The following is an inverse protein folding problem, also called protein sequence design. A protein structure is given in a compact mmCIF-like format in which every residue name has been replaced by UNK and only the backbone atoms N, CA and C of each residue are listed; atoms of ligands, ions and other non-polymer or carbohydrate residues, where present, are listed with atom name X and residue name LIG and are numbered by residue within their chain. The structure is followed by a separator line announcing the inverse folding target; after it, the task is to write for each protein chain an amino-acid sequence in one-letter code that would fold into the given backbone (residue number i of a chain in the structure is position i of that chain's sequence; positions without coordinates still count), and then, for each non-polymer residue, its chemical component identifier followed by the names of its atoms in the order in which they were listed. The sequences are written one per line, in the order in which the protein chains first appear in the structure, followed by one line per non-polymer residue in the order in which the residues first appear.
data_IF_138595967666
#
_entry.id   IF_138595967666
#
_cell.length_a   1.000
_cell.length_b   1.000
_cell.length_c   1.000
_cell.angle_alpha   90.00
_cell.angle_beta   90.00
_cell.angle_gamma   90.00
#
_symmetry.space_group_name_H-M   'P 1'
#
loop_
_entity.id
_entity.type
_entity.pdbx_description
1 polymer ?
#
# COMPACT_ATOMS: atom_id res chain seq x y z
N UNK A 1 20.03 -3.28 -8.13
CA UNK A 1 19.66 -2.65 -9.52
C UNK A 1 17.91 -3.60 -9.32
N UNK A 2 17.02 -2.50 -9.84
CA UNK A 2 16.00 -3.15 -10.14
C UNK A 2 15.96 -4.02 -11.88
N UNK A 3 15.57 -5.17 -12.03
CA UNK A 3 15.70 -5.78 -13.19
C UNK A 3 15.08 -5.20 -13.56
N UNK A 4 15.49 -4.29 -15.43
CA UNK A 4 14.44 -3.88 -15.49
C UNK A 4 13.43 -4.68 -17.09
N UNK A 5 13.30 -5.88 -16.85
CA UNK A 5 12.79 -7.14 -17.32
C UNK A 5 11.68 -7.02 -16.69
N UNK A 6 11.42 -6.63 -15.29
CA UNK A 6 10.24 -6.79 -13.93
C UNK A 6 8.98 -5.54 -14.10
N UNK A 7 9.38 -4.64 -14.92
CA UNK A 7 8.80 -3.58 -14.63
C UNK A 7 7.32 -3.65 -15.62
N UNK A 8 6.11 -3.16 -15.16
CA UNK A 8 4.80 -3.48 -16.37
C UNK A 8 4.50 -2.41 -17.21
N UNK A 9 4.30 -3.16 -18.35
CA UNK A 9 4.41 -2.00 -19.50
C UNK A 9 3.23 -1.26 -19.18
N UNK A 10 3.33 0.06 -19.98
CA UNK A 10 2.39 1.04 -19.64
C UNK A 10 2.15 2.13 -18.63
N UNK A 11 3.41 1.81 -17.70
CA UNK A 11 3.52 2.47 -16.67
C UNK A 11 4.80 3.44 -16.41
N UNK A 12 4.45 4.87 -16.03
CA UNK A 12 5.62 5.91 -16.45
C UNK A 12 5.65 6.59 -15.37
N UNK A 13 6.54 6.98 -14.39
CA UNK A 13 7.11 7.82 -13.33
C UNK A 13 7.95 8.49 -12.66
N UNK A 14 8.15 9.55 -11.47
CA UNK A 14 9.12 10.05 -11.13
C UNK A 14 9.05 9.65 -9.88
N UNK A 15 10.37 10.04 -9.46
CA UNK A 15 10.69 10.48 -8.05
C UNK A 15 11.32 11.73 -8.17
N UNK A 16 10.68 12.52 -7.12
CA UNK A 16 11.15 14.03 -7.18
C UNK A 16 10.97 14.42 -5.38
N UNK A 17 12.15 15.44 -5.60
CA UNK A 17 12.57 16.45 -4.62
C UNK A 17 11.76 17.70 -4.36
N UNK A 18 10.51 17.58 -3.86
CA UNK A 18 9.73 18.70 -3.65
C UNK A 18 10.32 19.82 -2.56
N UNK A 19 10.76 19.57 -1.74
CA UNK A 19 10.93 20.00 -0.44
C UNK A 19 10.70 20.17 0.31
N UNK A 20 9.35 19.04 0.82
CA UNK A 20 9.46 18.89 1.78
C UNK A 20 10.04 18.19 2.56
N UNK A 21 10.81 17.09 2.06
CA UNK A 21 12.14 16.62 3.10
C UNK A 21 13.39 17.69 2.66
N UNK A 22 14.19 17.66 3.67
CA UNK A 22 16.10 18.38 2.87
C UNK A 22 16.59 17.24 2.09
N UNK A 23 16.72 17.00 0.91
CA UNK A 23 17.55 16.94 0.05
C UNK A 23 17.23 15.27 -0.35
N UNK A 24 16.03 15.17 -0.05
CA UNK A 24 16.02 13.52 -0.40
C UNK A 24 14.59 13.12 -1.06
N UNK A 25 14.39 12.81 -1.75
CA UNK A 25 12.91 12.26 -2.39
C UNK A 25 11.85 12.20 -1.45
N UNK A 26 10.50 12.81 -1.74
CA UNK A 26 9.26 13.03 -1.46
C UNK A 26 8.14 13.07 -1.85
N UNK A 27 8.05 12.98 -3.21
CA UNK A 27 7.00 13.54 -3.97
C UNK A 27 7.44 11.75 -5.46
N UNK A 28 6.39 11.30 -5.07
CA UNK A 28 6.38 9.87 -6.51
C UNK A 28 4.80 10.17 -6.96
N UNK A 29 4.99 10.39 -8.63
CA UNK A 29 3.89 10.39 -9.75
C UNK A 29 4.27 9.28 -10.49
N UNK A 30 2.68 7.93 -10.86
CA UNK A 30 3.04 7.26 -11.29
C UNK A 30 1.87 7.80 -12.10
N UNK A 31 2.15 7.46 -13.75
CA UNK A 31 0.84 7.61 -14.71
C UNK A 31 0.93 6.31 -15.24
N UNK A 32 -0.59 6.24 -15.94
CA UNK A 32 -0.45 4.74 -16.61
C UNK A 32 -1.57 5.04 -17.85
N UNK A 33 -0.74 4.27 -18.54
CA UNK A 33 -1.47 4.65 -20.29
C UNK A 33 -1.61 3.12 -21.08
N UNK A 34 -2.58 2.41 -21.15
CA UNK A 34 -3.57 3.11 -21.08
C UNK A 34 -3.77 2.70 -19.48
N UNK A 35 -5.13 4.00 -19.10
CA UNK A 35 -5.78 3.82 -17.77
C UNK A 35 -6.01 2.69 -17.03
N UNK A 36 -5.76 2.54 -15.77
CA UNK A 36 -5.85 1.60 -14.98
C UNK A 36 -7.41 0.87 -14.46
N UNK A 37 -7.86 0.02 -14.31
CA UNK A 37 -8.55 -0.82 -13.83
C UNK A 37 -7.97 -0.91 -12.18
N UNK A 38 -8.63 -0.26 -10.48
CA UNK A 38 -7.56 -0.38 -9.83
C UNK A 38 -8.85 -0.79 -8.57
N UNK A 39 -7.97 -1.15 -7.48
CA UNK A 39 -8.86 -2.04 -6.71
C UNK A 39 -7.50 -1.12 -4.79
N UNK A 40 -8.99 -0.53 -4.57
CA UNK A 40 -8.41 0.26 -3.23
C UNK A 40 -9.14 -0.12 -1.87
N UNK A 41 -7.87 0.00 -1.12
CA UNK A 41 -8.26 -0.30 0.24
C UNK A 41 -8.09 0.70 1.40
N UNK A 42 -8.61 1.43 1.97
CA UNK A 42 -8.19 2.61 3.15
C UNK A 42 -8.77 2.28 4.52
N UNK A 43 -7.94 2.88 4.83
CA UNK A 43 -7.83 2.88 6.82
C UNK A 43 -9.50 2.68 7.10
N UNK A 44 -9.56 2.30 8.17
CA UNK A 44 -10.96 2.50 9.20
C UNK A 44 -10.84 3.37 10.17
N UNK A 45 -9.95 4.19 10.36
CA UNK A 45 -9.44 5.19 11.15
C UNK A 45 -10.58 6.15 11.49
N UNK A 46 -11.43 6.62 12.57
CA UNK A 46 -12.06 7.13 12.03
C UNK A 46 -12.12 8.74 11.78
N UNK A 47 -10.54 9.25 11.70
CA UNK A 47 -9.94 10.58 11.32
C UNK A 47 -9.23 9.94 10.29
N UNK A 48 -10.15 9.96 8.78
CA UNK A 48 -8.87 9.43 7.42
C UNK A 48 -8.79 11.09 7.39
N UNK A 49 -7.37 10.81 6.86
CA UNK A 49 -6.82 12.04 6.08
C UNK A 49 -7.66 12.58 5.01
N UNK A 50 -7.35 13.96 4.39
CA UNK A 50 -7.97 14.26 3.27
C UNK A 50 -7.59 13.73 1.72
N UNK A 51 -6.12 13.44 1.49
CA UNK A 51 -6.21 12.37 0.42
C UNK A 51 -6.97 11.24 0.52
N UNK A 52 -7.17 9.94 1.77
CA UNK A 52 -7.66 8.97 1.58
C UNK A 52 -9.47 9.51 1.54
N UNK A 53 -9.79 10.20 1.86
CA UNK A 53 -11.37 11.06 1.33
C UNK A 53 -11.34 11.24 -0.22
N UNK A 54 -10.61 12.00 -0.54
CA UNK A 54 -10.37 12.62 -2.12
C UNK A 54 -9.71 10.88 -2.36
N UNK A 55 -9.26 10.00 -2.53
CA UNK A 55 -9.25 9.16 -3.35
C UNK A 55 -10.34 8.04 -3.10
N UNK A 56 -11.07 7.80 -2.17
CA UNK A 56 -11.94 6.78 -1.92
C UNK A 56 -13.39 6.93 -2.58
N UNK A 57 -13.35 8.59 -3.09
CA UNK A 57 -14.62 9.12 -4.07
C UNK A 57 -14.18 8.64 -5.20
N UNK A 58 -12.44 8.93 -5.89
CA UNK A 58 -12.17 8.30 -7.16
C UNK A 58 -12.03 7.11 -7.61
N UNK A 59 -11.97 6.53 -6.83
CA UNK A 59 -11.47 4.89 -6.80
C UNK A 59 -11.95 4.37 -7.57
N UNK A 60 -13.54 4.39 -8.28
CA UNK A 60 -14.68 4.02 -8.56
C UNK A 60 -14.34 3.90 -10.27
N UNK A 61 -13.57 5.51 -11.05
CA UNK A 61 -12.78 5.67 -12.35
C UNK A 61 -11.88 4.46 -12.64
N UNK A 62 -11.63 4.80 -14.08
CA UNK A 62 -10.58 4.15 -14.32
C UNK A 62 -9.46 5.57 -14.21
N UNK A 63 -7.80 4.82 -13.74
CA UNK A 63 -7.16 5.85 -13.33
C UNK A 63 -6.11 5.94 -14.25
N UNK A 64 -6.13 7.34 -14.76
CA UNK A 64 -4.59 7.78 -15.34
C UNK A 64 -3.42 7.93 -14.25
N UNK A 65 -3.37 8.58 -12.80
CA UNK A 65 -2.78 9.33 -11.95
C UNK A 65 -2.73 8.36 -10.83
N UNK A 66 -1.42 7.74 -10.18
CA UNK A 66 -1.60 8.27 -8.74
C UNK A 66 0.00 9.49 -8.11
N UNK A 67 -0.63 9.92 -7.43
CA UNK A 67 0.05 11.28 -6.67
C UNK A 67 0.54 10.30 -5.43
N UNK A 68 1.64 10.54 -4.80
CA UNK A 68 2.06 10.08 -3.31
C UNK A 68 3.49 11.03 -2.99
N UNK A 69 3.05 11.55 -1.48
CA UNK A 69 3.94 12.47 -1.05
C UNK A 69 4.48 12.02 0.12
N UNK A 70 5.10 11.88 0.96
CA UNK A 70 5.88 11.47 2.12
C UNK A 70 6.14 13.08 2.86
N UNK A 71 6.67 12.86 4.02
CA UNK A 71 6.49 13.88 5.55
C UNK A 71 5.73 14.37 6.03
N UNK A 72 4.59 14.92 4.73
CA UNK A 72 3.47 15.85 5.74
C UNK A 72 2.32 14.78 4.94
N UNK A 73 1.38 14.29 6.12
CA UNK A 73 0.33 13.26 6.44
C UNK A 73 -0.68 13.99 5.56
N UNK A 74 -1.46 15.34 5.79
CA UNK A 74 -2.26 16.24 5.31
C UNK A 74 -3.70 15.25 6.15
N UNK A 75 -3.49 15.32 7.55
CA UNK A 75 -4.26 14.42 8.06
C UNK A 75 -4.56 15.40 9.25
N UNK A 76 -6.12 15.44 10.08
CA UNK A 76 -6.02 16.63 11.12
C UNK A 76 -6.70 17.89 10.54
N UNK A 77 -6.01 18.19 8.98
CA UNK A 77 -5.53 19.73 8.79
C UNK A 77 -7.17 19.98 8.38
N UNK A 78 -8.49 19.56 8.39
CA UNK A 78 -9.42 20.10 8.48
C UNK A 78 -9.92 20.46 7.02
N UNK A 79 -10.84 21.50 6.49
CA UNK A 79 -11.17 21.97 4.88
C UNK A 79 -10.41 22.37 4.55
N UNK A 80 -8.70 23.21 4.80
CA UNK A 80 -8.22 23.29 4.25
C UNK A 80 -7.25 22.38 3.69
N UNK A 81 -6.77 21.54 4.48
CA UNK A 81 -6.35 19.51 3.82
C UNK A 81 -7.24 19.41 2.76
N UNK A 82 -8.39 19.48 2.90
CA UNK A 82 -9.20 18.67 1.83
C UNK A 82 -9.09 19.82 0.62
N UNK A 83 -8.72 21.12 0.69
CA UNK A 83 -8.62 21.93 -0.24
C UNK A 83 -7.44 21.96 -0.94
N UNK A 84 -6.27 21.35 -0.21
CA UNK A 84 -4.97 21.80 -0.49
C UNK A 84 -5.10 20.39 -1.86
N UNK A 85 -5.52 18.96 -1.45
CA UNK A 85 -5.90 18.31 -2.33
C UNK A 85 -6.63 18.10 -3.36
N UNK A 86 -7.31 19.06 -3.47
CA UNK A 86 -8.01 20.07 -4.68
C UNK A 86 -7.27 20.34 -5.03
N UNK A 87 -6.17 21.25 -5.12
CA UNK A 87 -5.41 22.28 -5.41
C UNK A 87 -4.58 21.89 -6.45
N UNK A 88 -3.87 20.42 -5.90
CA UNK A 88 -2.64 19.57 -6.11
C UNK A 88 -3.70 19.03 -7.53
N UNK A 89 -4.95 18.54 -7.06
CA UNK A 89 -5.02 17.35 -8.15
C UNK A 89 -5.82 17.83 -9.06
N UNK A 90 -6.20 19.32 -9.26
CA UNK A 90 -6.39 20.14 -10.54
C UNK A 90 -5.49 20.61 -11.17
N UNK A 91 -4.16 21.34 -10.62
CA UNK A 91 -2.93 21.24 -10.90
C UNK A 91 -2.54 20.00 -12.20
N UNK A 92 -2.05 19.01 -11.35
CA UNK A 92 -1.62 17.76 -11.54
C UNK A 92 -2.79 17.77 -12.87
N UNK A 93 -3.99 17.26 -13.36
CA UNK A 93 -4.61 17.17 -14.36
C UNK A 93 -5.21 18.35 -15.53
N UNK A 94 -4.55 18.97 -15.37
CA UNK A 94 -4.41 19.86 -16.24
C UNK A 94 -2.64 19.99 -17.42
N UNK A 95 -1.96 19.72 -16.22
CA UNK A 95 -0.28 19.39 -16.79
C UNK A 95 -0.37 17.83 -17.32
N UNK A 96 -0.82 16.74 -16.74
CA UNK A 96 -0.71 15.75 -17.62
C UNK A 96 -1.70 15.41 -18.24
N UNK A 97 -2.33 16.15 -18.79
CA UNK A 97 -3.95 16.27 -19.89
C UNK A 97 -4.65 15.25 -19.63
N UNK A 98 -4.98 15.08 -18.14
CA UNK A 98 -6.36 13.69 -17.63
C UNK A 98 -7.40 14.24 -16.75
N UNK A 99 -8.64 13.49 -16.69
CA UNK A 99 -9.30 14.03 -15.66
C UNK A 99 -9.36 13.99 -14.31
N UNK A 100 -9.85 15.04 -13.63
CA UNK A 100 -9.10 15.11 -11.95
C UNK A 100 -9.88 14.34 -11.32
N UNK A 101 -11.08 13.19 -11.67
CA UNK A 101 -11.08 12.29 -11.01
C UNK A 101 -10.80 10.78 -11.22
N UNK A 102 -9.70 11.29 -12.48
CA UNK A 102 -8.82 10.15 -12.89
C UNK A 102 -7.58 9.82 -12.24
N UNK A 103 -7.71 10.68 -10.68
CA UNK A 103 -6.62 10.99 -9.99
C UNK A 103 -6.77 10.39 -8.65
N UNK A 104 -5.91 9.59 -8.48
CA UNK A 104 -5.24 8.88 -6.93
C UNK A 104 -4.59 10.01 -6.16
N UNK A 105 -4.62 10.00 -5.16
CA UNK A 105 -3.61 10.80 -3.98
C UNK A 105 -3.32 9.70 -2.70
N UNK A 106 -2.28 10.06 -2.46
CA UNK A 106 -1.95 9.46 -0.68
C UNK A 106 -0.78 10.11 -0.40
N UNK A 107 -0.89 10.25 1.05
CA UNK A 107 0.05 10.93 1.88
C UNK A 107 0.76 10.31 2.87
N UNK A 108 1.64 10.32 3.36
CA UNK A 108 2.20 9.97 4.72
C UNK A 108 3.14 10.79 5.33
N UNK A 109 3.17 11.32 6.72
CA UNK A 109 4.19 11.89 7.32
C UNK A 109 3.63 12.43 8.62
N UNK A 110 3.90 13.48 9.16
CA UNK A 110 3.52 14.33 10.25
C UNK A 110 1.61 14.73 10.25
N UNK A 111 1.10 14.44 11.30
CA UNK A 111 0.07 14.69 11.37
C UNK A 111 -0.52 16.39 12.08
N UNK A 112 -1.49 16.88 10.93
CA UNK A 112 -1.62 17.75 11.99
C UNK A 112 -1.23 19.51 11.56
N UNK A 113 0.16 19.24 10.21
CA UNK A 113 0.83 19.87 9.43
C UNK A 113 0.13 20.29 8.31
N UNK A 114 -0.11 21.31 8.00
CA UNK A 114 -1.04 21.67 6.19
C UNK A 114 0.46 20.95 5.46
N UNK A 115 0.09 20.67 4.04
CA UNK A 115 0.70 21.16 3.16
C UNK A 115 1.31 21.63 2.23
N UNK A 116 2.44 21.98 2.14
CA UNK A 116 2.68 22.87 0.81
C UNK A 116 2.71 22.51 -0.67
N UNK A 117 1.40 23.27 -0.95
CA UNK A 117 0.73 23.02 -2.29
C UNK A 117 1.78 23.31 -3.69
N UNK A 118 2.54 24.65 -2.87
CA UNK A 118 3.33 25.45 -3.71
C UNK A 118 4.58 24.29 -4.06
N UNK A 119 5.27 23.78 -3.32
CA UNK A 119 6.13 22.84 -3.62
C UNK A 119 6.07 21.51 -4.29
N UNK A 120 4.64 21.35 -3.99
CA UNK A 120 4.23 19.61 -4.28
C UNK A 120 4.13 20.56 -6.38
N UNK A 121 3.37 21.54 -6.55
CA UNK A 121 2.76 21.92 -8.41
C UNK A 121 4.60 22.06 -8.87
N UNK A 122 5.53 22.71 -8.08
CA UNK A 122 6.36 23.43 -8.37
C UNK A 122 7.38 22.28 -8.95
N UNK A 123 7.29 20.85 -8.16
CA UNK A 123 8.07 19.80 -8.64
C UNK A 123 7.25 19.33 -9.45
N UNK A 124 6.12 19.27 -9.79
CA UNK A 124 5.43 18.42 -10.83
C UNK A 124 5.60 19.55 -12.89
N UNK A 125 5.61 20.87 -12.22
CA UNK A 125 6.28 21.55 -12.78
C UNK A 125 7.50 20.71 -14.07
N UNK A 126 8.35 20.47 -12.95
CA UNK A 126 9.71 20.43 -13.06
C UNK A 126 10.38 18.56 -13.76
N UNK A 127 8.95 17.40 -13.69
CA UNK A 127 8.65 15.97 -13.69
C UNK A 127 9.14 15.73 -14.82
N UNK A 128 9.46 14.69 -15.48
CA UNK A 128 9.93 14.21 -16.73
C UNK A 128 9.80 12.42 -15.93
N UNK A 129 8.42 12.10 -16.48
CA UNK A 129 8.22 10.78 -16.43
C UNK A 129 9.10 10.17 -17.41
N UNK A 130 9.25 8.67 -16.83
CA UNK A 130 10.16 7.73 -17.87
C UNK A 130 9.76 6.06 -17.22
N UNK A 131 10.00 4.88 -18.72
CA UNK A 131 9.92 4.38 -17.99
C UNK A 131 10.32 3.56 -17.16
N UNK A 132 9.76 3.18 -15.83
CA UNK A 132 10.84 2.55 -14.87
C UNK A 132 9.95 3.02 -13.49
N UNK A 133 10.71 2.85 -12.18
CA UNK A 133 9.98 2.89 -10.90
C UNK A 133 11.01 2.88 -10.09
N UNK A 134 12.34 3.61 -10.65
CA UNK A 134 13.52 4.22 -9.70
C UNK A 134 13.13 5.07 -8.46
N UNK A 135 13.35 5.06 -7.63
CA UNK A 135 13.47 5.69 -6.68
C UNK A 135 11.86 5.75 -5.93
N UNK A 136 10.99 5.65 -6.58
CA UNK A 136 9.21 5.61 -6.15
C UNK A 136 9.56 4.91 -4.48
N UNK A 137 9.92 4.02 -4.63
CA UNK A 137 9.52 3.26 -3.19
C UNK A 137 10.29 4.56 -2.10
N UNK A 138 11.82 4.72 -2.56
CA UNK A 138 12.33 6.16 -1.62
C UNK A 138 11.42 7.20 -1.19
N UNK A 139 10.89 7.55 -2.27
CA UNK A 139 10.21 8.88 -2.32
C UNK A 139 8.76 8.90 -1.32
N UNK A 140 8.40 7.67 -1.13
CA UNK A 140 7.08 7.47 -0.11
C UNK A 140 7.82 6.70 1.20
N UNK A 141 8.91 6.20 1.52
CA UNK A 141 9.64 6.49 2.81
C UNK A 141 9.60 7.33 3.88
N UNK A 142 9.43 6.88 5.06
CA UNK A 142 9.10 8.05 6.10
C UNK A 142 10.75 7.68 7.04
N UNK A 143 10.91 6.62 7.98
CA UNK A 143 11.62 6.13 8.68
C UNK A 143 12.30 4.92 8.54
N UNK A 144 11.73 4.78 6.97
CA UNK A 144 11.92 2.98 6.83
C UNK A 144 13.93 3.10 6.43
N UNK A 145 14.13 1.76 6.99
CA UNK A 145 15.61 1.77 6.92
C UNK A 145 15.70 1.54 5.29
N UNK A 146 14.91 0.63 5.00
CA UNK A 146 15.21 0.48 3.59
C UNK A 146 13.98 0.76 2.52
N UNK A 147 14.26 0.10 1.12
CA UNK A 147 13.27 0.05 -0.05
C UNK A 147 12.25 -1.36 0.06
N UNK A 148 10.89 -0.92 0.40
CA UNK A 148 10.37 -2.61 0.61
C UNK A 148 9.94 -2.11 -1.14
N UNK A 149 10.75 -2.67 -1.88
CA UNK A 149 10.01 -3.16 -3.42
C UNK A 149 10.03 -5.14 -3.54
N UNK A 150 9.04 -5.41 -4.12
CA UNK A 150 8.63 -6.62 -4.73
C UNK A 150 8.22 -6.91 -6.19
N UNK A 151 8.96 -7.32 -7.01
CA UNK A 151 8.54 -7.13 -8.30
C UNK A 151 8.40 -9.09 -8.50
N UNK A 152 7.29 -9.41 -9.25
CA UNK A 152 6.93 -11.04 -9.85
C UNK A 152 6.58 -10.97 -11.22
N UNK A 153 6.48 -11.97 -12.10
CA UNK A 153 5.84 -12.30 -13.39
C UNK A 153 5.07 -13.03 -13.23
N UNK A 154 3.66 -13.21 -13.95
CA UNK A 154 2.94 -14.44 -14.09
C UNK A 154 2.76 -14.53 -15.79
N UNK A 155 2.65 -16.04 -15.82
CA UNK A 155 2.71 -16.70 -17.08
C UNK A 155 0.95 -16.56 -17.14
N UNK A 156 0.12 -15.97 -17.92
CA UNK A 156 -1.22 -16.36 -18.46
C UNK A 156 -1.41 -16.34 -20.06
N UNK A 157 -1.91 -17.18 -20.35
CA UNK A 157 -1.84 -17.88 -21.81
C UNK A 157 0.33 -18.12 -22.30
N UNK A 158 -0.53 -17.13 -23.35
CA UNK A 158 1.06 -17.35 -24.16
C UNK A 158 1.46 -15.74 -23.61
N UNK A 159 1.52 -14.97 -22.63
CA UNK A 159 1.81 -13.55 -22.10
C UNK A 159 2.59 -13.74 -20.66
N UNK A 160 3.56 -13.21 -20.44
CA UNK A 160 3.97 -12.55 -19.42
C UNK A 160 3.64 -11.27 -19.14
N UNK A 161 3.20 -11.11 -17.93
CA UNK A 161 2.20 -9.95 -16.99
C UNK A 161 3.49 -9.98 -16.32
N UNK A 162 3.63 -8.62 -16.06
CA UNK A 162 4.65 -8.28 -14.84
C UNK A 162 3.79 -7.37 -13.77
N UNK A 163 4.48 -7.66 -12.50
CA UNK A 163 4.28 -7.03 -11.52
C UNK A 163 5.00 -6.06 -10.58
N UNK A 164 4.76 -4.89 -10.48
CA UNK A 164 5.93 -4.21 -9.43
C UNK A 164 5.44 -3.43 -8.05
N UNK A 165 5.47 -4.08 -6.94
CA UNK A 165 5.34 -3.65 -5.62
C UNK A 165 5.60 -2.80 -4.85
N UNK A 166 5.53 -2.01 -4.53
CA UNK A 166 5.84 -0.84 -3.34
C UNK A 166 5.14 -1.05 -2.02
N UNK A 167 6.15 -1.00 -0.64
CA UNK A 167 5.28 -0.52 0.74
C UNK A 167 6.33 0.55 1.24
N UNK A 168 5.46 0.99 2.15
CA UNK A 168 6.14 2.08 3.43
C UNK A 168 5.23 1.40 4.56
N UNK A 169 5.93 1.44 5.94
CA UNK A 169 5.43 1.50 7.15
C UNK A 169 6.46 0.85 8.34
N UNK A 170 6.53 1.12 9.09
CA UNK A 170 7.77 0.96 10.31
C UNK A 170 7.22 1.07 11.38
N UNK A 171 5.85 2.21 11.99
CA UNK A 171 5.37 2.25 12.94
C UNK A 171 3.64 2.74 12.65
N UNK A 172 2.92 2.52 13.93
CA UNK A 172 1.64 2.81 14.08
C UNK A 172 0.99 1.60 13.00
N UNK A 173 1.70 0.22 13.06
CA UNK A 173 0.97 -0.81 12.27
C UNK A 173 0.44 -1.58 13.05
N UNK A 174 -0.94 -1.63 12.94
CA UNK A 174 -2.07 -2.98 13.37
C UNK A 174 -2.95 -3.56 12.48
N UNK A 175 -3.36 -4.58 12.89
CA UNK A 175 -4.55 -5.16 11.47
C UNK A 175 -6.04 -4.38 11.87
N UNK A 176 -6.19 -3.87 10.71
CA UNK A 176 -7.70 -3.43 10.71
C UNK A 176 -7.95 -2.38 9.56
N UNK A 177 -7.59 -3.44 7.72
CA UNK A 177 -7.20 -2.50 6.64
C UNK A 177 -6.22 -1.26 7.31
N UNK A 178 -4.84 -0.99 7.24
CA UNK A 178 -3.37 -1.66 7.32
C UNK A 178 -3.03 -0.10 7.45
N UNK A 179 -1.96 0.35 8.49
CA UNK A 179 -1.09 1.09 8.78
C UNK A 179 0.21 1.45 7.39
N UNK A 180 -0.35 1.48 6.46
CA UNK A 180 1.19 0.95 5.15
C UNK A 180 0.69 2.00 4.32
N UNK A 181 1.35 2.50 3.39
CA UNK A 181 1.10 2.32 1.65
C UNK A 181 1.60 1.87 0.97
N UNK A 182 0.52 0.99 0.43
CA UNK A 182 1.14 -0.59 -0.32
C UNK A 182 0.27 0.20 -1.58
N UNK A 183 1.17 -0.07 -2.56
CA UNK A 183 0.60 0.35 -4.23
C UNK A 183 1.69 -0.68 -4.74
N UNK A 184 0.56 -1.30 -5.66
CA UNK A 184 0.89 -2.81 -6.68
C UNK A 184 0.49 -2.13 -8.11
N UNK A 185 1.42 -2.72 -9.25
CA UNK A 185 1.25 -1.96 -10.68
C UNK A 185 1.41 -3.31 -11.52
N UNK A 186 0.57 -3.66 -12.10
CA UNK A 186 0.71 -4.53 -13.66
C UNK A 186 -0.14 -3.97 -14.77
N UNK A 187 0.41 -4.95 -15.52
CA UNK A 187 0.05 -4.57 -17.22
C UNK A 187 -1.44 -5.78 -17.47
N UNK A 188 -1.54 -6.71 -16.41
CA UNK A 188 -2.71 -7.44 -16.73
C UNK A 188 -4.18 -6.85 -16.95
N UNK A 189 -4.56 -7.15 -17.76
CA UNK A 189 -6.26 -7.46 -18.38
C UNK A 189 -7.01 -8.00 -17.45
N UNK A 190 -7.71 -7.12 -16.54
CA UNK A 190 -8.62 -8.01 -15.27
C UNK A 190 -9.90 -6.82 -14.99
N UNK A 191 -10.86 -7.44 -14.71
CA UNK A 191 -12.20 -7.04 -14.43
C UNK A 191 -11.88 -6.50 -13.29
N UNK A 192 -12.90 -5.26 -13.08
CA UNK A 192 -12.90 -4.33 -10.95
C UNK A 192 -13.18 -5.40 -10.41
N UNK A 193 -13.96 -6.78 -10.71
CA UNK A 193 -14.18 -7.26 -9.48
C UNK A 193 -13.74 -8.57 -9.20
N UNK A 194 -13.32 -9.11 -10.17
CA UNK A 194 -11.93 -9.90 -10.09
C UNK A 194 -10.74 -9.09 -9.57
N UNK A 195 -10.69 -8.24 -9.80
CA UNK A 195 -9.28 -7.50 -9.00
C UNK A 195 -9.54 -7.05 -7.83
N UNK A 196 -10.65 -6.85 -7.17
CA UNK A 196 -11.17 -6.18 -6.13
C UNK A 196 -11.12 -7.37 -5.35
N UNK A 197 -12.25 -8.71 -5.46
CA UNK A 197 -12.24 -9.95 -4.81
C UNK A 197 -10.77 -10.46 -4.63
N UNK A 198 -9.60 -10.53 -5.65
CA UNK A 198 -8.56 -11.09 -4.97
C UNK A 198 -7.81 -10.07 -4.31
N UNK A 199 -7.24 -8.78 -4.68
CA UNK A 199 -6.67 -8.22 -3.71
C UNK A 199 -7.18 -7.66 -2.41
N UNK A 200 -8.25 -7.70 -1.72
CA UNK A 200 -8.97 -7.87 -0.70
C UNK A 200 -8.72 -9.15 0.08
N UNK A 201 -9.10 -10.22 -0.58
CA UNK A 201 -8.71 -11.42 -0.37
C UNK A 201 -7.18 -11.69 0.51
N UNK A 202 -6.26 -11.49 -0.31
CA UNK A 202 -4.68 -11.39 -0.33
C UNK A 202 -4.51 -10.40 0.72
N UNK A 203 -4.52 -9.47 1.02
CA UNK A 203 -4.63 -8.03 2.30
C UNK A 203 -5.11 -8.81 3.27
N UNK A 204 -6.12 -9.32 3.21
CA UNK A 204 -6.71 -9.65 4.95
C UNK A 204 -6.08 -11.24 5.55
N UNK A 205 -5.31 -11.99 4.26
CA UNK A 205 -4.28 -13.18 4.91
C UNK A 205 -3.38 -12.60 4.71
N UNK A 206 -2.82 -11.51 5.04
CA UNK A 206 -1.20 -10.92 5.04
C UNK A 206 -1.17 -10.29 5.97
N UNK A 207 -1.25 -8.79 5.13
CA UNK A 207 -1.17 -7.56 5.82
C UNK A 207 -2.40 -6.84 6.94
N UNK A 208 -3.18 -7.67 6.79
CA UNK A 208 -4.51 -7.41 7.79
C UNK A 208 -3.78 -8.30 8.94
N UNK A 209 -2.54 -8.82 8.71
CA UNK A 209 -2.48 -10.08 10.05
C UNK A 209 -1.49 -9.70 10.57
N UNK A 210 -0.47 -8.61 10.39
CA UNK A 210 0.69 -8.02 10.90
C UNK A 210 0.59 -7.22 11.94
N UNK A 211 0.97 -6.79 13.11
CA UNK A 211 0.78 -5.81 14.16
C UNK A 211 2.30 -5.59 14.32
N UNK A 212 2.67 -4.06 14.87
CA UNK A 212 4.07 -3.93 15.33
C UNK A 212 3.58 -3.01 17.03
N UNK A 213 2.67 -1.72 16.72
CA UNK A 213 2.48 -1.69 18.10
C UNK A 213 1.23 -0.78 18.21
N UNK A 214 0.05 -2.07 17.51
CA UNK A 214 -1.14 -1.97 17.83
C UNK A 214 -2.01 -0.85 17.28
N UNK A 215 -1.72 0.68 16.51
CA UNK A 215 -2.43 1.64 16.31
C UNK A 215 -2.26 1.59 15.13
N UNK A 216 -3.45 2.23 14.37
CA UNK A 216 -4.11 2.52 13.17
C UNK A 216 -3.80 3.55 12.10
N UNK A 217 -3.33 3.74 11.17
CA UNK A 217 -2.75 5.71 11.27
C UNK A 217 -4.12 6.17 10.28
N UNK A 218 -4.09 7.14 10.13
CA UNK A 218 -5.33 7.83 9.37
C UNK A 218 -5.23 8.06 8.13
N UNK A 219 -3.93 7.71 7.50
CA UNK A 219 -3.66 7.79 6.00
C UNK A 219 -3.40 6.34 4.91
N UNK A 220 -3.72 5.12 6.13
CA UNK A 220 -3.37 3.62 5.07
C UNK A 220 -4.27 3.75 4.06
N UNK A 221 -3.66 3.56 3.24
CA UNK A 221 -3.70 3.21 1.81
C UNK A 221 -3.13 2.08 1.28
N UNK A 222 -4.27 0.85 0.50
CA UNK A 222 -3.66 -0.06 -0.06
C UNK A 222 -4.23 0.00 -1.65
N UNK A 223 -3.50 0.32 -3.01
CA UNK A 223 -3.39 0.52 -4.16
C UNK A 223 -3.22 -0.86 -5.11
N UNK A 224 -4.16 -1.40 -6.00
CA UNK A 224 -3.53 -2.14 -6.94
C UNK A 224 -3.96 -1.29 -8.43
N UNK A 225 -2.90 -0.83 -9.21
CA UNK A 225 -3.55 -0.58 -11.07
C UNK A 225 -3.15 -1.56 -11.32
N UNK A 226 -3.96 -1.92 -12.58
CA UNK A 226 -4.07 -2.88 -13.29
C UNK A 226 -4.49 -2.07 -15.23
N UNK A 227 -3.82 -1.85 -16.09
CA UNK A 227 -4.12 -1.81 -17.02
C UNK A 227 -4.47 -2.20 -18.41
N UNK A 228 -3.86 -3.24 -18.16
CA UNK A 228 -4.55 -4.57 -18.65
C UNK A 228 -3.21 -4.32 -20.51
N UNK A 229 -2.18 -3.12 -20.36
CA UNK A 229 -1.19 -3.33 -21.56
C UNK A 229 -1.14 -4.54 -22.21
N UNK A 230 -0.46 -5.43 -21.62
CA UNK A 230 0.09 -7.03 -22.20
C UNK A 230 -1.30 -7.61 -23.23
N UNK A 231 -3.20 -6.81 -22.97
CA UNK A 231 -3.87 -7.85 -24.04
C UNK A 231 -3.66 -8.75 -23.52
N UNK A 232 -4.05 -9.78 -22.74
CA UNK A 232 -4.44 -11.25 -22.14
C UNK A 232 -5.69 -11.05 -22.22
N UNK A 233 -6.58 -12.25 -22.21
CA UNK A 233 -8.16 -12.56 -22.15
C UNK A 233 -8.80 -11.92 -20.28
N UNK A 234 -9.44 -10.75 -20.66
CA UNK A 234 -9.89 -10.35 -19.62
C UNK A 234 -9.76 -11.40 -18.40
N UNK A 235 -9.20 -11.17 -17.29
CA UNK A 235 -9.44 -12.37 -16.01
C UNK A 235 -10.66 -11.98 -15.09
N UNK A 236 -11.95 -12.94 -15.07
CA UNK A 236 -12.61 -12.23 -14.39
C UNK A 236 -12.81 -13.35 -13.14
N UNK A 237 -13.82 -13.10 -12.31
CA UNK A 237 -14.15 -14.18 -11.59
C UNK A 237 -14.60 -15.81 -11.93
N UNK A 238 -15.73 -15.79 -13.36
CA UNK A 238 -16.13 -16.78 -13.51
C UNK A 238 -15.05 -17.81 -14.49
N UNK A 239 -13.66 -16.84 -14.69
CA UNK A 239 -12.49 -17.41 -15.29
C UNK A 239 -11.33 -18.68 -14.09
N UNK A 240 -12.22 -19.21 -13.40
CA UNK A 240 -11.40 -20.23 -12.27
C UNK A 240 -10.20 -20.16 -12.21
N UNK A 241 -9.72 -20.71 -13.48
CA UNK A 241 -8.12 -21.09 -13.17
C UNK A 241 -7.16 -19.71 -13.61
N UNK A 242 -7.70 -18.70 -14.40
CA UNK A 242 -7.10 -17.32 -14.50
C UNK A 242 -6.75 -16.37 -13.12
N UNK A 243 -8.14 -16.81 -12.59
CA UNK A 243 -8.71 -15.75 -11.49
C UNK A 243 -8.46 -16.08 -10.17
N UNK A 244 -7.37 -18.06 -10.02
CA UNK A 244 -6.74 -18.38 -9.20
C UNK A 244 -5.43 -18.01 -9.38
N UNK A 245 -4.88 -17.85 -10.43
CA UNK A 245 -3.12 -17.35 -10.98
C UNK A 245 -3.08 -16.34 -10.61
N UNK A 246 -4.05 -15.55 -10.48
CA UNK A 246 -4.29 -13.58 -9.95
C UNK A 246 -3.76 -13.61 -8.80
N UNK A 247 -4.88 -14.38 -8.12
CA UNK A 247 -4.74 -14.28 -6.42
C UNK A 247 -4.01 -15.18 -6.01
N UNK A 248 -3.03 -15.94 -6.69
CA UNK A 248 -2.34 -17.03 -5.68
C UNK A 248 -0.45 -15.94 -5.94
N UNK A 249 -0.91 -15.37 -6.62
CA UNK A 249 0.40 -14.20 -7.18
C UNK A 249 0.36 -12.62 -6.36
N UNK A 250 -1.19 -12.35 -5.97
CA UNK A 250 -1.48 -11.64 -4.98
C UNK A 250 -0.93 -11.61 -3.66
N UNK A 251 -1.42 -13.15 -3.74
CA UNK A 251 -0.92 -13.60 -2.70
C UNK A 251 0.91 -13.59 -1.65
N UNK A 252 1.20 -14.20 -2.71
CA UNK A 252 3.00 -14.04 -2.93
C UNK A 252 3.33 -12.91 -2.39
N UNK A 253 2.89 -12.00 -3.11
CA UNK A 253 3.54 -10.42 -3.36
C UNK A 253 2.95 -9.45 -2.20
N UNK A 254 1.57 -9.87 -1.49
CA UNK A 254 1.30 -9.24 -0.13
C UNK A 254 2.04 -9.70 1.04
N UNK A 255 2.11 -11.13 1.50
CA UNK A 255 2.91 -11.69 1.77
C UNK A 255 4.55 -11.82 2.24
N UNK A 256 5.08 -11.12 1.12
CA UNK A 256 6.92 -10.64 0.65
C UNK A 256 6.54 -9.18 1.40
N UNK A 257 5.78 -8.49 0.53
CA UNK A 257 5.47 -7.10 1.71
C UNK A 257 5.11 -6.72 2.88
N UNK A 258 4.66 -8.07 3.41
CA UNK A 258 3.91 -7.80 5.06
C UNK A 258 5.57 -8.22 5.75
N UNK A 259 5.94 -9.31 5.34
CA UNK A 259 7.26 -9.64 5.99
C UNK A 259 8.01 -8.62 5.90
N UNK A 260 8.39 -8.06 4.96
CA UNK A 260 9.46 -6.68 5.06
C UNK A 260 9.17 -5.26 5.82
N UNK A 261 7.59 -5.17 6.23
CA UNK A 261 7.61 -3.66 7.15
C UNK A 261 7.67 -4.36 8.18
N UNK A 262 7.33 -5.71 8.68
CA UNK A 262 7.53 -6.39 10.42
C UNK A 262 8.98 -6.48 10.44
N UNK A 263 9.67 -6.55 9.25
CA UNK A 263 11.18 -6.81 9.61
C UNK A 263 11.72 -5.30 9.26
N UNK A 264 11.43 -4.33 9.42
CA UNK A 264 11.80 -2.88 9.29
C UNK A 264 10.61 -2.25 10.36
N UNK A 265 9.59 -2.90 11.12
CA UNK A 265 9.32 -2.20 12.70
C UNK A 265 10.65 -1.52 13.20
N UNK A 266 9.65 -0.45 14.01
CA UNK A 266 10.65 0.99 14.87
C UNK A 266 11.25 0.01 16.04
N UNK A 267 12.24 -0.02 16.22
CA UNK A 267 12.86 -0.36 17.82
C UNK A 267 12.85 -2.25 17.77
N UNK A 268 12.51 -2.94 16.35
CA UNK A 268 12.42 -3.79 16.11
C UNK A 268 13.60 -4.62 16.69
N UNK A 269 13.57 -5.70 17.73
CA UNK A 269 14.94 -6.53 17.73
C UNK A 269 14.38 -7.89 17.33
N UNK A 270 13.31 -8.47 17.25
CA UNK A 270 12.67 -9.92 17.04
C UNK A 270 11.09 -9.88 16.24
N UNK A 271 11.27 -10.35 15.09
CA UNK A 271 9.80 -11.09 15.02
C UNK A 271 9.47 -12.06 15.35
N UNK A 272 7.95 -11.96 15.72
CA UNK A 272 7.11 -13.52 16.17
C UNK A 272 6.13 -13.98 15.68
N UNK A 273 6.20 -15.25 14.87
CA UNK A 273 5.05 -16.17 14.41
C UNK A 273 3.89 -16.73 15.05
N UNK A 274 3.21 -16.02 15.14
CA UNK A 274 1.86 -16.96 16.01
C UNK A 274 1.23 -17.98 14.67
N UNK A 275 1.14 -18.78 15.46
CA UNK A 275 0.09 -20.43 14.88
C UNK A 275 -0.25 -20.83 15.26
N UNK A 276 -1.70 -20.78 14.84
CA UNK A 276 -3.44 -21.45 16.02
C UNK A 276 -3.56 -22.60 15.12
N UNK A 277 -3.30 -23.76 15.39
CA UNK A 277 -4.13 -24.63 14.75
C UNK A 277 -4.89 -25.72 15.72
N UNK A 278 -5.77 -26.23 14.82
CA UNK A 278 -6.96 -27.06 15.07
C UNK A 278 -8.27 -26.19 16.15
N UNK A 279 -8.11 -25.06 16.03
CA UNK A 279 -9.46 -24.24 16.28
C UNK A 279 -10.40 -24.79 15.27
N UNK A 280 -11.40 -24.45 16.35
CA UNK A 280 -12.93 -24.90 15.83
C UNK A 280 -13.46 -23.97 14.78
N UNK A 281 -12.72 -22.98 14.25
CA UNK A 281 -12.97 -21.99 13.46
C UNK A 281 -11.83 -21.54 12.49
N UNK A 282 -11.69 -20.81 11.36
CA UNK A 282 -10.58 -20.23 11.37
C UNK A 282 -11.13 -18.32 11.88
N UNK A 283 -11.93 -18.07 12.02
CA UNK A 283 -12.40 -16.92 12.63
C UNK A 283 -11.60 -17.32 14.62
N UNK A 284 -11.78 -18.51 15.22
CA UNK A 284 -11.03 -18.50 16.63
C UNK A 284 -9.69 -18.50 16.10
N UNK A 285 -9.33 -19.37 15.35
CA UNK A 285 -7.60 -18.86 14.94
C UNK A 285 -7.02 -17.60 15.07
N UNK A 286 -8.09 -17.18 14.10
CA UNK A 286 -7.54 -15.54 13.90
C UNK A 286 -7.42 -14.81 15.15
N UNK A 287 -8.83 -14.11 15.85
CA UNK A 287 -8.55 -14.03 16.81
C UNK A 287 -7.77 -14.55 18.11
N UNK A 288 -7.71 -15.45 18.29
CA UNK A 288 -6.37 -16.35 19.39
C UNK A 288 -5.18 -15.57 18.95
N UNK A 289 -4.85 -16.01 17.68
CA UNK A 289 -3.23 -15.50 17.30
C UNK A 289 -3.32 -14.03 17.32
N UNK A 290 -4.23 -12.68 16.86
CA UNK A 290 -4.54 -12.09 17.09
C UNK A 290 -4.25 -11.14 18.87
N UNK A 291 -5.03 -12.06 19.65
CA UNK A 291 -4.95 -11.72 21.17
C UNK A 291 -3.47 -11.39 21.45
N UNK A 292 -2.73 -13.05 21.33
CA UNK A 292 -1.08 -13.39 21.64
C UNK A 292 -0.48 -12.24 20.68
N UNK A 293 -0.50 -12.24 19.16
CA UNK A 293 0.61 -11.04 18.66
C UNK A 293 0.63 -9.22 19.06
N UNK A 294 -0.49 -9.02 20.12
CA UNK A 294 -0.90 -7.81 20.18
C UNK A 294 -0.47 -7.61 21.60
N UNK A 295 -0.47 -8.51 22.14
CA UNK A 295 -0.03 -8.47 23.75
C UNK A 295 1.29 -7.72 24.46
N UNK A 296 1.16 -6.76 24.76
CA UNK A 296 2.17 -5.83 25.72
C UNK A 296 3.27 -7.14 26.52
N UNK A 297 2.28 -8.30 26.92
CA UNK A 297 3.10 -9.12 28.17
C UNK A 297 3.99 -9.96 27.10
N UNK A 298 3.42 -10.57 26.36
CA UNK A 298 3.76 -11.61 25.36
C UNK A 298 5.24 -10.40 24.75
N UNK A 299 4.72 -9.53 23.77
CA UNK A 299 5.95 -9.18 23.56
C UNK A 299 7.27 -8.64 24.59
N UNK A 300 6.81 -8.40 25.90
CA UNK A 300 7.80 -7.87 26.54
C UNK A 300 8.43 -9.34 27.21
N UNK A 301 8.01 -10.38 27.04
CA UNK A 301 8.20 -11.68 26.88
C UNK A 301 9.78 -12.29 26.28
N UNK A 302 9.32 -11.86 24.89
CA UNK A 302 10.44 -12.06 24.10
C UNK A 302 11.07 -11.41 24.18
N UNK A 303 10.97 -9.78 24.23
CA UNK A 303 12.60 -9.06 24.43
C UNK A 303 13.24 -9.82 25.59
N UNK A 304 12.72 -10.15 27.08
CA UNK A 304 13.47 -10.36 28.16
C UNK A 304 13.92 -12.05 28.34
N UNK A 305 13.95 -12.91 27.11
CA UNK A 305 14.05 -14.22 27.39
C UNK A 305 13.29 -14.94 28.15
N UNK A 306 12.37 -14.74 28.95
CA UNK A 306 12.02 -15.64 29.97
C UNK A 306 10.62 -16.41 29.33
N UNK A 307 10.86 -17.03 28.89
CA UNK A 307 9.65 -17.84 28.51
C UNK A 307 8.68 -18.82 29.98
N UNK A 308 7.61 -17.30 29.41
CA UNK A 308 6.27 -17.98 30.58
C UNK A 308 4.80 -18.18 29.63
N UNK A 309 4.76 -19.35 30.17
CA UNK A 309 3.26 -19.99 29.24
C UNK A 309 2.29 -19.78 29.27
N UNK A 310 2.11 -18.86 30.94
CA UNK A 310 0.73 -18.89 31.80
C UNK A 310 0.26 -17.24 30.92
N UNK A 311 1.21 -16.07 30.48
CA UNK A 311 1.07 -14.89 29.92
C UNK A 311 0.27 -15.29 28.61
N UNK A 312 0.47 -16.55 27.73
CA UNK A 312 0.01 -16.93 26.30
C UNK A 312 -1.58 -17.21 26.68
N UNK A 313 -1.46 -18.18 27.97
CA UNK A 313 -2.97 -18.44 28.15
C UNK A 313 -3.78 -17.42 28.50
N UNK A 314 -3.13 -17.05 29.32
CA UNK A 314 -3.80 -15.56 29.86
C UNK A 314 -4.50 -14.73 28.53
N UNK A 315 -3.39 -14.56 27.52
CA UNK A 315 -3.99 -13.62 25.94
C UNK A 315 -4.86 -15.00 25.64
N UNK A 316 -5.09 -15.76 25.54
CA UNK A 316 -5.71 -16.60 24.74
C UNK A 316 -6.67 -16.58 25.56
N UNK A 317 -7.48 -16.23 26.86
CA UNK A 317 -8.37 -16.41 27.53
C UNK A 317 -9.46 -14.78 27.13
N UNK A 318 -8.87 -13.49 26.73
CA UNK A 318 -9.33 -12.52 26.73
C UNK A 318 -9.90 -12.72 25.38
N UNK A 319 -10.59 -13.48 24.45
CA UNK A 319 -10.98 -13.89 23.38
C UNK A 319 -12.52 -14.34 22.90
#
# INVERSE_FOLDING_TARGET
MIDSDNIPIGFYSAALKSGLKNNDYDLAIIKSEPSSVVSALYTQNKFQAAPVLFSKKNDKNKIDLLIVNSKIANSLTGKKGYDNVLNITDFASKFFKCKRDNILIASTGIIGVHLDTEKIKNAIKKSSLNEGFENIARAIRMRDKFDKVYTAKLNIENKTAHFYAIAKGTSIVHPNMATILLFIFTDLNVDKEALNKAFRESIDKTLNRISIDGETSTNDTAIIMANGAINNKMITIKNKKSFKLLKDKLDDICANLSKMIVLDGEGMTKAIIVSVERAKTQKDAFDIAKSIATSNLIKILFISLNPNYEKILSAIGNT
#
